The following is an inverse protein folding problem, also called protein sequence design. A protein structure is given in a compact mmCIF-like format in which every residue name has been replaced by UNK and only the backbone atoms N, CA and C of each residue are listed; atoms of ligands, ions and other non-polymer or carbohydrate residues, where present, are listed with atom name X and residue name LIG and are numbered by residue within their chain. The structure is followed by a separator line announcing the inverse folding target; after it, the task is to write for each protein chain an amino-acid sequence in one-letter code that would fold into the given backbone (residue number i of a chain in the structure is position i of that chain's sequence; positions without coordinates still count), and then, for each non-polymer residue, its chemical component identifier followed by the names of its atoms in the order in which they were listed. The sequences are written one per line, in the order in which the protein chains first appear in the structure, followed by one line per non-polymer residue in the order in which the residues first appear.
data_IF_227554299990
#
_entry.id   IF_227554299990
#
_cell.length_a   1.000
_cell.length_b   1.000
_cell.length_c   1.000
_cell.angle_alpha   90.00
_cell.angle_beta   90.00
_cell.angle_gamma   90.00
#
_symmetry.space_group_name_H-M   'P 1'
#
loop_
_entity.id
_entity.type
_entity.pdbx_description
1 polymer ?
#
# COMPACT_ATOMS: atom_id res chain seq x y z
N UNK A 1 4.93 28.44 -0.34
CA UNK A 1 4.61 27.60 -1.73
C UNK A 1 3.19 27.55 -1.81
N UNK A 2 2.71 27.71 -2.42
CA UNK A 2 1.02 26.72 -2.95
C UNK A 2 1.44 25.51 -2.77
N UNK A 3 0.97 24.46 -1.95
CA UNK A 3 0.64 23.36 -2.60
C UNK A 3 -0.30 22.17 -3.03
N UNK A 4 -0.30 21.44 -4.02
CA UNK A 4 -1.43 20.44 -4.54
C UNK A 4 -2.13 19.75 -3.65
N UNK A 5 -3.50 20.48 -3.11
CA UNK A 5 -3.97 19.16 -2.11
C UNK A 5 -4.63 18.56 -2.55
N UNK A 6 -4.62 17.83 -3.76
CA UNK A 6 -5.05 16.26 -4.68
C UNK A 6 -3.55 15.81 -4.92
N UNK A 7 -2.59 16.20 -5.01
CA UNK A 7 -0.94 15.69 -4.78
C UNK A 7 -1.25 15.19 -3.03
N UNK A 8 -1.49 15.91 -2.11
CA UNK A 8 -1.23 15.12 -1.44
C UNK A 8 -1.96 13.78 -1.12
N UNK A 9 -3.14 13.64 -1.43
CA UNK A 9 -3.92 12.12 -1.06
C UNK A 9 -3.68 11.13 -2.24
N UNK A 10 -3.38 12.11 -3.75
CA UNK A 10 -2.41 11.25 -4.65
C UNK A 10 -1.17 10.78 -3.87
N UNK A 11 -0.62 10.94 -3.20
CA UNK A 11 1.11 10.29 -2.94
C UNK A 11 0.38 9.17 -1.51
N UNK A 12 -0.38 9.69 -0.95
CA UNK A 12 -0.61 8.71 0.15
C UNK A 12 -0.97 7.53 -0.74
N UNK A 13 -2.05 7.57 -1.43
CA UNK A 13 -2.89 6.48 -2.33
C UNK A 13 -1.84 5.47 -3.26
N UNK A 14 -0.62 6.73 -3.68
CA UNK A 14 0.14 6.32 -4.73
C UNK A 14 0.80 4.92 -3.67
N UNK A 15 1.29 5.32 -2.28
CA UNK A 15 2.06 4.45 -1.86
C UNK A 15 1.59 3.83 -0.99
N UNK A 16 0.69 3.64 -0.10
CA UNK A 16 -0.43 2.62 0.95
C UNK A 16 -1.12 1.63 -0.49
N UNK A 17 -1.89 2.20 -1.54
CA UNK A 17 -2.37 1.35 -2.19
C UNK A 17 -1.47 -0.14 -2.63
N UNK A 18 -0.34 -0.29 -3.37
CA UNK A 18 0.21 -0.86 -3.48
C UNK A 18 1.18 -1.86 -2.28
N UNK A 19 1.31 -1.00 -1.08
CA UNK A 19 2.27 -1.25 -0.17
C UNK A 19 1.07 -2.77 0.81
N UNK A 20 -0.02 -2.07 0.89
CA UNK A 20 -1.00 -3.09 1.43
C UNK A 20 -1.40 -4.37 0.65
N UNK A 21 -1.54 -4.46 -0.97
CA UNK A 21 -1.39 -5.03 -1.60
C UNK A 21 -0.68 -6.32 -1.65
N UNK A 22 0.83 -5.72 -1.20
CA UNK A 22 1.85 -6.79 -0.84
C UNK A 22 1.61 -7.47 0.21
N UNK A 23 1.68 -6.58 0.92
CA UNK A 23 1.22 -7.40 2.55
C UNK A 23 0.30 -8.35 2.58
N UNK A 24 -1.06 -7.85 1.65
CA UNK A 24 -1.96 -9.32 2.17
C UNK A 24 -1.27 -10.11 1.24
N UNK A 25 -0.61 -10.45 0.12
CA UNK A 25 -0.16 -11.33 -0.40
C UNK A 25 1.09 -11.65 0.14
N UNK A 26 2.19 -11.52 0.85
CA UNK A 26 2.80 -11.68 1.66
C UNK A 26 2.25 -12.51 2.91
N UNK A 27 1.16 -11.89 3.55
CA UNK A 27 0.61 -12.83 4.79
C UNK A 27 -0.08 -13.77 4.31
N UNK A 28 -0.60 -14.02 3.42
CA UNK A 28 -1.40 -15.25 2.26
C UNK A 28 -0.16 -16.35 2.26
N UNK A 29 0.70 -16.03 1.51
CA UNK A 29 2.06 -17.16 1.22
C UNK A 29 2.35 -17.15 2.44
N UNK A 30 2.62 -16.85 3.73
CA UNK A 30 3.12 -17.31 4.34
C UNK A 30 2.56 -18.25 5.66
N UNK A 31 1.24 -17.20 5.61
CA UNK A 31 0.03 -19.18 6.35
C UNK A 31 -0.26 -20.12 5.50
N UNK A 32 -0.10 -20.33 3.69
CA UNK A 32 -0.06 -21.50 3.12
C UNK A 32 1.27 -21.82 3.40
N UNK A 33 2.28 -21.77 3.94
CA UNK A 33 4.40 -22.41 3.66
C UNK A 33 4.32 -22.74 5.35
N UNK A 34 3.69 -22.26 6.25
CA UNK A 34 3.57 -22.31 7.29
C UNK A 34 2.57 -23.70 7.94
N UNK A 35 1.43 -24.01 7.09
CA UNK A 35 0.60 -24.21 7.51
C UNK A 35 0.42 -26.36 7.19
#
# INVERSE_FOLDING_TARGET
MQVNNLGFIASILFVLVPTVFLLILFIQTREETEG
#
